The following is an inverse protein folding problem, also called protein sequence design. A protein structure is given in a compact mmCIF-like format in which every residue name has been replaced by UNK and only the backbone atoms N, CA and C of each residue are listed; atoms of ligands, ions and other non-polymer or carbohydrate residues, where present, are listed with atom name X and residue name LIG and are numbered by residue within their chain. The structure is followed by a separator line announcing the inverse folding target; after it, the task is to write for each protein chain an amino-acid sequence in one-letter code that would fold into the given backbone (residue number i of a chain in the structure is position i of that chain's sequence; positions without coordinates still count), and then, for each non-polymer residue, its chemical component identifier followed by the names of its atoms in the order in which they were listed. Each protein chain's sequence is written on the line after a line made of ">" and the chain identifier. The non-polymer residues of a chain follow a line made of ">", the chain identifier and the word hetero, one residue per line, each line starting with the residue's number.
data_IF_148101193656
#
_entry.id   IF_148101193656
#
_cell.length_a   1.000
_cell.length_b   1.000
_cell.length_c   1.000
_cell.angle_alpha   90.00
_cell.angle_beta   90.00
_cell.angle_gamma   90.00
#
_symmetry.space_group_name_H-M   'P 1'
#
loop_
_entity.id
_entity.type
_entity.pdbx_description
1 polymer ?
#
# COMPACT_ATOMS: atom_id res chain seq x y z
N UNK A 1 -18.70 3.76 17.36
CA UNK A 1 -18.51 2.64 16.73
C UNK A 1 -18.44 3.69 15.08
N UNK A 2 -17.02 3.52 15.60
CA UNK A 2 -16.52 4.76 14.16
C UNK A 2 -16.47 4.19 12.73
N UNK A 3 -17.26 4.23 11.76
CA UNK A 3 -17.45 4.33 10.66
C UNK A 3 -16.41 4.67 10.07
N UNK A 4 -15.03 5.68 10.42
CA UNK A 4 -14.22 6.13 9.75
C UNK A 4 -13.51 5.36 9.22
N UNK A 5 -13.49 4.38 10.43
CA UNK A 5 -11.97 3.64 10.65
C UNK A 5 -12.10 2.41 9.32
N UNK A 6 -13.27 2.13 8.83
CA UNK A 6 -13.83 0.99 7.87
C UNK A 6 -13.32 1.12 6.41
N UNK A 7 -13.29 2.79 6.09
CA UNK A 7 -13.01 3.71 5.03
C UNK A 7 -11.40 3.41 4.41
N UNK A 8 -10.70 3.91 5.34
CA UNK A 8 -9.23 3.60 5.71
C UNK A 8 -8.55 2.29 5.60
N UNK A 9 -9.25 1.40 6.19
CA UNK A 9 -9.05 0.33 5.74
C UNK A 9 -9.03 -0.63 4.15
N UNK A 10 -9.89 0.27 3.66
CA UNK A 10 -10.23 0.21 2.01
C UNK A 10 -8.87 0.58 1.00
N UNK A 11 -8.49 1.99 1.93
CA UNK A 11 -7.59 2.46 1.07
C UNK A 11 -6.11 2.14 1.17
N UNK A 12 -6.04 1.38 2.30
CA UNK A 12 -4.46 0.38 2.32
C UNK A 12 -4.63 -1.00 1.50
N UNK A 13 -5.66 -1.42 1.87
CA UNK A 13 -6.02 -2.73 1.37
C UNK A 13 -6.11 -2.75 -0.08
N UNK A 14 -6.56 -1.61 -1.00
CA UNK A 14 -5.69 -1.02 -1.95
C UNK A 14 -4.69 -0.89 -2.68
N UNK A 15 -4.08 -0.10 -1.81
CA UNK A 15 -2.17 -0.07 -1.79
C UNK A 15 -1.70 -0.83 -1.89
N UNK A 16 -2.18 -1.93 -1.24
CA UNK A 16 -1.67 -3.34 -1.06
C UNK A 16 -2.01 -3.90 -2.95
N UNK A 17 -3.26 -3.98 -2.94
CA UNK A 17 -3.21 -4.55 -4.32
C UNK A 17 -2.60 -3.99 -5.42
N UNK A 18 -2.77 -2.76 -5.66
CA UNK A 18 -2.04 -1.98 -6.48
C UNK A 18 -0.49 -2.13 -6.68
N UNK A 19 0.28 -2.04 -5.18
CA UNK A 19 1.65 -2.96 -4.94
C UNK A 19 1.55 -4.37 -5.61
N UNK A 20 0.67 -5.14 -4.95
CA UNK A 20 0.96 -6.28 -6.28
C UNK A 20 1.02 -6.48 -7.66
N UNK A 21 0.01 -5.51 -8.43
CA UNK A 21 -0.10 -5.69 -9.35
C UNK A 21 0.68 -4.17 -10.46
N UNK A 22 1.99 -4.14 -9.64
CA UNK A 22 3.12 -3.00 -10.22
C UNK A 22 2.24 -1.73 -10.54
N UNK A 23 0.88 -1.04 -10.04
CA UNK A 23 0.46 -0.05 -10.32
C UNK A 23 0.72 1.15 -9.56
N UNK A 24 1.82 1.50 -10.44
CA UNK A 24 2.69 2.76 -9.99
C UNK A 24 1.58 3.94 -9.78
N UNK A 25 0.95 4.53 -10.56
CA UNK A 25 -0.49 5.41 -10.96
C UNK A 25 -0.68 5.42 -9.81
N UNK A 26 -1.45 4.24 -9.10
CA UNK A 26 -2.80 4.28 -8.04
C UNK A 26 -2.36 4.08 -6.91
N UNK A 27 -1.23 3.30 -6.98
CA UNK A 27 -0.27 4.14 -5.23
C UNK A 27 -0.11 5.23 -4.78
N UNK A 28 0.59 6.38 -5.91
CA UNK A 28 1.04 7.26 -6.15
C UNK A 28 -0.67 8.45 -5.63
N UNK A 29 -1.76 7.94 -6.40
CA UNK A 29 -2.85 8.83 -5.74
C UNK A 29 -3.56 8.14 -4.52
N UNK A 30 -3.41 6.99 -4.32
CA UNK A 30 -3.62 6.19 -2.81
C UNK A 30 -2.99 7.19 -1.84
N UNK A 31 -1.49 7.03 -2.19
CA UNK A 31 -0.90 7.80 -0.83
C UNK A 31 -1.27 9.30 -0.97
N UNK A 32 -1.31 9.67 -1.66
CA UNK A 32 -2.10 11.20 -1.91
C UNK A 32 -3.45 11.13 -1.27
N UNK A 33 -4.49 10.70 -1.26
CA UNK A 33 -5.57 10.37 -0.47
C UNK A 33 -5.07 10.41 0.85
N UNK A 34 -3.79 10.27 1.43
CA UNK A 34 -3.71 9.69 2.91
C UNK A 34 -3.28 8.35 3.43
N UNK A 35 -3.39 7.28 2.26
CA UNK A 35 -3.20 5.95 2.64
C UNK A 35 -1.92 5.54 3.37
N UNK A 36 -2.01 4.94 4.57
CA UNK A 36 -0.90 4.35 5.02
C UNK A 36 -0.20 3.15 4.47
N UNK A 37 1.30 3.89 4.23
CA UNK A 37 2.47 3.76 3.49
C UNK A 37 2.78 2.46 4.21
N UNK A 38 2.86 2.19 5.37
CA UNK A 38 3.32 1.09 6.62
C UNK A 38 2.38 0.16 6.94
N UNK A 39 1.20 0.30 6.36
CA UNK A 39 0.00 -0.45 6.79
C UNK A 39 0.44 -1.93 5.99
N UNK A 40 0.31 -2.86 6.80
CA UNK A 40 0.29 -4.52 7.00
C UNK A 40 -0.89 -4.83 7.08
N UNK A 41 -1.25 -5.50 6.12
CA UNK A 41 -2.52 -7.02 6.08
C UNK A 41 -2.09 -7.86 7.00
N UNK A 42 -2.78 -7.18 8.22
CA UNK A 42 -2.32 -9.20 9.14
C UNK A 42 -2.96 -10.17 8.48
N UNK A 43 -4.07 -9.91 7.75
CA UNK A 43 -4.75 -11.03 7.31
C UNK A 43 -4.14 -12.56 5.92
N UNK A 44 -2.77 -11.31 5.45
CA UNK A 44 -2.06 -11.91 4.67
C UNK A 44 -0.64 -11.82 5.33
N UNK A 45 -0.36 -12.43 6.10
CA UNK A 45 0.84 -12.91 6.74
C UNK A 45 1.73 -11.08 7.46
N UNK A 46 0.76 -10.22 7.72
CA UNK A 46 1.54 -9.08 8.01
C UNK A 46 2.49 -8.37 6.99
N UNK A 47 1.84 -8.86 5.72
CA UNK A 47 2.86 -7.95 4.36
C UNK A 47 2.38 -6.68 4.58
N UNK A 48 3.84 -5.83 3.74
CA UNK A 48 3.38 -4.64 3.83
C UNK A 48 3.19 -4.15 2.28
N UNK A 49 2.65 -3.16 1.33
CA UNK A 49 3.10 -2.82 0.22
C UNK A 49 4.21 -3.43 -0.67
N UNK A 50 5.09 -2.71 0.28
CA UNK A 50 6.47 -2.40 0.06
C UNK A 50 6.82 -3.52 -0.09
N UNK A 51 6.66 -4.57 0.26
CA UNK A 51 7.21 -6.06 0.59
C UNK A 51 6.47 -6.93 -0.53
N UNK A 52 5.13 -6.23 -1.02
CA UNK A 52 4.50 -7.34 -2.16
C UNK A 52 5.21 -6.75 -3.81
N UNK A 53 5.11 -5.75 -3.62
CA UNK A 53 6.16 -4.76 -4.41
C UNK A 53 7.33 -5.63 -5.11
N UNK A 54 8.17 -5.92 -3.73
CA UNK A 54 9.37 -6.07 -4.28
C UNK A 54 9.49 -7.75 -4.40
N UNK A 55 8.27 -8.48 -3.34
CA UNK A 55 8.37 -9.85 -4.15
C UNK A 55 8.11 -10.05 -5.93
N UNK A 56 7.37 -9.55 -6.05
CA UNK A 56 6.80 -9.41 -7.54
C UNK A 56 7.96 -8.52 -8.09
N UNK A 57 9.00 -7.83 -7.80
CA UNK A 57 9.77 -7.31 -8.68
C UNK A 57 9.14 -6.09 -9.64
N UNK A 58 8.04 -5.36 -8.52
CA UNK A 58 7.88 -4.35 -9.46
C UNK A 58 8.43 -2.63 -8.66
N UNK A 59 9.73 -2.70 -9.06
CA UNK A 59 11.01 -1.65 -8.65
C UNK A 59 10.71 -0.33 -8.54
N UNK A 60 9.73 -0.09 -9.38
CA UNK A 60 9.36 1.63 -9.47
C UNK A 60 8.43 1.78 -8.20
N UNK A 61 7.29 0.29 -8.37
CA UNK A 61 6.23 0.89 -6.93
C UNK A 61 7.15 0.82 -5.39
N UNK A 62 8.06 0.12 -5.57
CA UNK A 62 8.91 0.09 -3.89
C UNK A 62 9.61 1.39 -3.78
N UNK A 63 10.38 2.33 -5.03
CA UNK A 63 10.70 3.54 -5.49
C UNK A 63 9.91 4.26 -4.87
N UNK A 64 8.29 4.28 -5.54
CA UNK A 64 7.87 5.19 -4.65
C UNK A 64 7.30 4.99 -3.50
N UNK A 65 6.86 4.37 -2.99
CA UNK A 65 6.39 3.96 -1.23
C UNK A 65 7.60 4.43 -0.82
N UNK A 66 8.99 4.02 -0.83
CA UNK A 66 10.55 4.46 -0.21
C UNK A 66 10.51 6.03 -0.06
N UNK A 67 9.87 6.23 -1.51
CA UNK A 67 9.87 8.13 -1.24
C UNK A 67 8.89 8.70 -0.48
N UNK A 68 7.91 7.69 -0.01
CA UNK A 68 6.56 8.48 0.81
C UNK A 68 6.97 7.94 2.35
N UNK A 69 8.54 7.53 2.46
CA UNK A 69 8.49 6.93 3.42
C UNK A 69 7.92 5.47 4.52
N UNK A 70 7.69 4.87 3.63
CA UNK A 70 7.69 3.59 3.90
C UNK A 70 9.18 2.95 4.30
N UNK A 71 8.87 1.96 5.20
CA UNK A 71 9.60 1.55 6.38
C UNK A 71 10.02 -0.34 6.47
#
# INVERSE_FOLDING_TARGET
>A
MDITHHLDRLKESFLWAASKGGRTQECQSLLTMGADVNWSNKGEGGTTPILEAAKNGHREVVRLLMAMGAD
#
